data_IF_310395221268
#
_entry.id   IF_310395221268
#
_cell.length_a   1.000
_cell.length_b   1.000
_cell.length_c   1.000
_cell.angle_alpha   90.00
_cell.angle_beta   90.00
_cell.angle_gamma   90.00
#
_symmetry.space_group_name_H-M   'P 1'
#
loop_
_entity.id
_entity.type
_entity.pdbx_description
1 polymer ?
#
# COMPACT_ATOMS: atom_id res chain seq x y z
N UNK A 1 3.63 12.57 3.80
CA UNK A 1 3.25 11.11 5.04
C UNK A 1 3.95 9.99 3.23
N UNK A 2 4.84 9.28 3.45
CA UNK A 2 5.63 8.32 2.47
C UNK A 2 4.71 6.74 3.03
N UNK A 3 4.39 5.95 1.85
CA UNK A 3 4.08 4.65 1.91
C UNK A 3 5.01 3.70 1.29
N UNK A 4 5.20 2.93 1.76
CA UNK A 4 6.25 1.72 1.11
C UNK A 4 5.92 1.00 0.47
N UNK A 5 6.09 0.33 -0.21
CA UNK A 5 6.11 -0.97 -1.03
C UNK A 5 7.00 -2.11 -0.78
N UNK A 6 6.30 -3.06 -0.89
CA UNK A 6 6.73 -4.50 -0.60
C UNK A 6 6.42 -5.50 -1.34
N UNK A 7 7.82 -6.32 -2.07
CA UNK A 7 7.40 -7.52 -2.83
C UNK A 7 6.79 -8.55 -2.13
N UNK A 8 7.35 -8.75 -1.17
CA UNK A 8 7.52 -9.83 0.18
C UNK A 8 8.03 -9.66 1.61
N UNK A 9 7.97 -10.32 2.32
CA UNK A 9 8.15 -10.05 3.77
C UNK A 9 10.16 -9.83 3.50
N UNK A 10 10.36 -9.92 2.94
CA UNK A 10 12.24 -9.38 2.53
C UNK A 10 12.11 -7.90 3.49
N UNK A 11 11.25 -7.15 3.33
CA UNK A 11 11.31 -5.61 3.38
C UNK A 11 10.88 -4.66 2.55
N UNK A 12 11.16 -3.47 2.59
CA UNK A 12 10.92 -2.67 1.80
C UNK A 12 11.66 -2.49 -0.59
N UNK A 13 10.92 -2.47 -1.15
CA UNK A 13 11.25 -2.59 -2.45
C UNK A 13 11.06 -1.21 -3.14
N UNK A 14 10.24 -0.21 -2.69
CA UNK A 14 10.69 0.91 -3.28
C UNK A 14 9.03 1.78 -2.38
N UNK A 15 9.04 3.51 -3.07
CA UNK A 15 8.12 4.25 -2.06
C UNK A 15 7.65 5.06 -2.75
N UNK A 16 6.40 5.34 -2.89
CA UNK A 16 5.17 6.27 -3.05
C UNK A 16 5.18 7.46 -2.11
N UNK A 17 5.56 8.63 -2.15
CA UNK A 17 5.44 9.83 -1.68
C UNK A 17 4.73 11.16 -2.15
N UNK A 18 4.37 10.59 -4.04
CA UNK A 18 3.45 11.77 -4.28
C UNK A 18 2.04 10.56 -4.71
N UNK A 19 0.75 11.05 -4.38
CA UNK A 19 -0.49 10.61 -4.43
C UNK A 19 -1.01 11.18 -4.14
N UNK A 20 -2.64 11.17 -4.54
CA UNK A 20 -3.58 12.13 -5.26
C UNK A 20 -4.21 12.28 -3.76
N UNK A 21 -4.72 10.73 -3.59
CA UNK A 21 -5.62 10.52 -2.25
C UNK A 21 -5.27 9.46 -1.23
N UNK A 22 -5.39 9.16 -0.36
CA UNK A 22 -4.91 8.16 0.48
C UNK A 22 -6.10 7.61 1.42
N UNK A 23 -6.71 6.24 1.67
CA UNK A 23 -7.59 5.84 2.26
C UNK A 23 -7.50 4.42 3.40
N UNK A 24 -7.49 5.05 4.50
CA UNK A 24 -6.49 3.86 5.50
C UNK A 24 -7.81 3.42 6.13
N UNK A 25 -8.66 2.17 5.90
CA UNK A 25 -9.10 1.85 6.82
C UNK A 25 -9.14 1.09 7.53
N UNK A 26 -9.05 1.16 8.70
CA UNK A 26 -8.72 0.13 9.98
C UNK A 26 -9.53 0.17 10.60
N UNK A 27 -10.21 -1.72 10.97
CA UNK A 27 -11.35 -1.82 11.60
C UNK A 27 -10.65 -2.63 12.43
N UNK A 28 -11.30 -2.82 13.50
CA UNK A 28 -10.95 -3.51 15.02
C UNK A 28 -11.26 -4.94 14.41
N UNK A 29 -12.82 -4.35 14.57
CA UNK A 29 -13.57 -6.23 13.99
C UNK A 29 -14.03 -5.46 12.31
N UNK A 30 -13.41 -6.73 11.44
CA UNK A 30 -13.76 -6.58 10.02
C UNK A 30 -12.43 -6.71 9.23
N UNK A 31 -12.58 -6.82 8.23
CA UNK A 31 -11.36 -6.57 7.33
C UNK A 31 -10.73 -5.13 7.00
N UNK A 32 -9.67 -4.76 7.50
CA UNK A 32 -9.19 -3.38 7.18
C UNK A 32 -9.31 -3.42 5.38
N UNK A 33 -9.58 -1.95 5.20
CA UNK A 33 -9.40 -1.84 3.56
C UNK A 33 -8.63 -0.46 3.75
N UNK A 34 -7.82 -0.53 2.09
CA UNK A 34 -7.48 0.95 2.05
C UNK A 34 -7.69 1.12 0.55
N UNK A 35 -7.58 2.47 -0.17
CA UNK A 35 -7.72 2.66 -1.41
C UNK A 35 -6.57 4.34 -1.27
N UNK A 36 -5.40 3.68 -2.76
CA UNK A 36 -4.79 4.74 -2.83
C UNK A 36 -4.34 5.44 -4.44
N UNK A 37 -4.49 6.43 -4.61
CA UNK A 37 -5.02 6.97 -6.02
C UNK A 37 -3.48 7.82 -6.39
N UNK A 38 -2.97 7.53 -7.47
CA UNK A 38 -1.24 7.87 -7.59
C UNK A 38 -1.65 8.01 -9.56
N UNK A 39 -0.61 9.38 -9.80
CA UNK A 39 -0.72 8.87 -11.13
C UNK A 39 0.06 7.86 -11.47
N UNK A 40 -0.46 8.06 -12.97
CA UNK A 40 -0.09 6.79 -13.67
C UNK A 40 0.88 6.63 -14.22
N UNK A 41 2.02 6.59 -13.52
CA UNK A 41 4.03 6.93 -14.49
C UNK A 41 4.34 5.65 -14.38
N UNK A 42 5.11 5.67 -14.79
CA UNK A 42 6.12 4.17 -15.22
C UNK A 42 6.24 3.83 -13.89
N UNK A 43 6.65 4.29 -13.03
CA UNK A 43 7.52 3.91 -11.90
C UNK A 43 6.14 3.33 -11.15
N UNK A 44 4.96 4.03 -11.10
CA UNK A 44 4.07 3.39 -10.17
C UNK A 44 3.35 2.51 -10.72
N UNK A 45 3.24 2.34 -11.85
CA UNK A 45 2.57 1.15 -12.64
C UNK A 45 3.58 -0.12 -12.77
N UNK A 46 4.88 -0.28 -12.47
CA UNK A 46 6.27 -0.78 -12.07
C UNK A 46 6.36 -1.54 -10.79
N UNK A 47 5.59 -0.72 -9.83
CA UNK A 47 5.96 -1.19 -8.43
C UNK A 47 4.75 -1.29 -7.72
N UNK A 48 3.75 -0.88 -8.18
CA UNK A 48 1.87 -1.16 -7.67
C UNK A 48 1.46 -2.35 -8.12
N UNK A 49 1.94 -3.47 -7.81
CA UNK A 49 1.51 -4.81 -8.59
C UNK A 49 0.35 -5.64 -7.73
N UNK A 50 -0.78 -6.21 -8.02
CA UNK A 50 -1.37 -7.29 -7.58
C UNK A 50 -0.57 -8.05 -6.52
N UNK A 51 -0.80 -8.54 -5.39
CA UNK A 51 -0.14 -9.30 -4.55
C UNK A 51 1.56 -8.21 -3.55
N UNK A 52 1.53 -7.48 -3.74
CA UNK A 52 2.47 -6.72 -3.40
C UNK A 52 1.67 -6.10 -1.55
N UNK A 53 2.23 -5.26 -0.87
CA UNK A 53 2.14 -5.29 0.19
C UNK A 53 2.81 -3.53 0.19
N UNK A 54 1.63 -2.73 1.02
CA UNK A 54 1.82 -1.16 1.47
C UNK A 54 1.78 -1.35 2.86
N UNK A 55 2.36 -0.37 3.87
CA UNK A 55 3.01 0.07 4.66
C UNK A 55 3.29 1.77 4.75
N UNK A 56 2.48 2.36 5.89
CA UNK A 56 2.64 3.75 6.15
C UNK A 56 3.95 4.04 6.95
N UNK A 57 4.82 4.89 6.73
CA UNK A 57 5.83 5.02 7.81
C UNK A 57 5.64 5.28 9.09
N UNK A 58 4.25 5.61 9.40
CA UNK A 58 3.74 5.88 11.09
C UNK A 58 3.68 4.32 11.74
N UNK A 59 3.11 3.40 10.79
CA UNK A 59 3.27 1.80 11.26
C UNK A 59 4.30 1.24 10.87
N UNK A 60 5.40 1.98 10.84
CA UNK A 60 6.76 1.01 10.88
C UNK A 60 7.36 1.54 11.89
N UNK A 61 7.98 0.31 13.04
CA UNK A 61 8.63 0.48 14.42
C UNK A 61 10.16 -0.17 14.40
N UNK A 62 10.92 0.18 14.54
CA UNK A 62 12.39 -0.85 14.58
C UNK A 62 12.21 -1.75 13.23
N UNK A 63 12.02 -3.34 14.03
CA UNK A 63 11.51 -4.16 13.12
C UNK A 63 10.56 -4.74 12.90
N UNK A 64 9.68 -3.80 12.79
CA UNK A 64 7.87 -4.61 12.70
C UNK A 64 7.04 -3.75 11.87
N UNK A 65 6.27 -4.10 11.23
CA UNK A 65 5.53 -3.32 10.03
C UNK A 65 3.89 -3.72 10.80
N UNK A 66 3.29 -2.78 11.14
CA UNK A 66 2.31 -2.74 11.51
C UNK A 66 1.01 -2.40 10.09
N UNK A 67 -0.12 -2.99 10.38
CA UNK A 67 -1.50 -2.57 9.21
C UNK A 67 -0.84 -2.64 7.96
N UNK A 68 -0.13 -3.33 7.32
CA UNK A 68 0.24 -4.05 6.50
C UNK A 68 -0.96 -4.08 5.33
N UNK A 69 -0.96 -3.53 4.46
CA UNK A 69 -2.09 -4.21 3.32
C UNK A 69 -1.73 -4.19 2.28
N UNK A 70 -2.37 -5.48 1.58
CA UNK A 70 -1.98 -5.94 0.46
C UNK A 70 -2.79 -5.99 -0.28
N UNK A 71 -2.34 -5.74 -1.77
CA UNK A 71 -2.70 -5.03 -3.14
C UNK A 71 -3.88 -6.30 -3.81
N UNK A 72 -4.73 -6.31 -3.90
CA UNK A 72 -6.23 -7.00 -4.41
C UNK A 72 -6.15 -6.52 -5.70
N UNK A 73 -6.42 -5.22 -5.68
CA UNK A 73 -7.33 -4.72 -7.09
C UNK A 73 -6.07 -3.14 -7.82
N UNK A 74 -5.80 -3.24 -8.81
CA UNK A 74 -5.73 -2.15 -9.90
C UNK A 74 -6.57 -1.58 -10.90
N UNK A 75 -6.82 -0.46 -11.01
CA UNK A 75 -7.41 0.06 -12.16
C UNK A 75 -7.09 1.89 -12.88
N UNK A 76 -6.45 1.62 -13.83
CA UNK A 76 -6.09 2.96 -14.44
C UNK A 76 -7.32 3.40 -14.89
N UNK A 77 -7.29 4.47 -15.09
CA UNK A 77 -8.86 5.63 -14.96
C UNK A 77 -8.17 6.48 -16.01
N UNK A 78 -8.79 8.14 -16.68
CA UNK A 78 -8.74 8.74 -16.76
C UNK A 78 -9.12 9.92 -15.52
N UNK A 79 -8.76 10.49 -15.38
CA UNK A 79 -9.19 11.87 -14.92
C UNK A 79 -9.19 13.49 -15.24
N UNK A 80 -9.62 14.00 -15.25
CA UNK A 80 -9.59 15.66 -16.24
C UNK A 80 -9.18 16.44 -15.44
N UNK A 81 -8.41 16.30 -14.33
CA UNK A 81 -7.90 17.57 -14.16
C UNK A 81 -6.33 16.83 -13.83
N UNK A 82 -6.40 15.57 -13.71
CA UNK A 82 -4.75 15.00 -13.38
C UNK A 82 -4.25 13.83 -14.31
N UNK A 83 -5.25 13.77 -15.43
CA UNK A 83 -4.49 13.13 -16.41
C UNK A 83 -4.92 11.22 -15.76
N UNK A 84 -3.93 10.55 -16.32
CA UNK A 84 -3.97 9.08 -16.21
C UNK A 84 -4.03 8.71 -14.69
N UNK A 85 -4.74 8.48 -13.98
CA UNK A 85 -4.32 7.98 -12.42
C UNK A 85 -4.08 6.20 -12.49
N UNK A 86 -3.31 5.57 -11.24
CA UNK A 86 -4.19 4.28 -10.60
C UNK A 86 -4.97 4.45 -9.66
N UNK A 87 -5.79 3.57 -9.43
CA UNK A 87 -6.80 3.51 -8.67
C UNK A 87 -6.70 2.30 -7.47
N UNK A 88 -5.46 1.89 -6.54
CA UNK A 88 -5.11 0.79 -5.91
C UNK A 88 -5.95 0.39 -4.71
N UNK A 89 -6.33 -0.63 -4.38
CA UNK A 89 -7.33 -0.92 -3.71
C UNK A 89 -6.80 -1.89 -2.61
N UNK A 90 -7.08 -3.13 -1.80
CA UNK A 90 -6.90 -3.62 -1.04
C UNK A 90 -6.97 -4.09 0.15
N UNK A 91 -6.82 -5.31 1.09
CA UNK A 91 -6.93 -5.63 2.23
C UNK A 91 -5.96 -5.51 3.30
N UNK A 92 -6.40 -5.34 4.67
CA UNK A 92 -5.39 -5.68 5.44
C UNK A 92 -4.95 -6.82 5.71
N UNK A 93 -3.57 -7.18 6.43
CA UNK A 93 -3.39 -8.72 6.63
C UNK A 93 -3.36 -8.54 7.88
N UNK A 94 -4.54 -9.42 8.82
CA UNK A 94 -4.49 -9.90 10.17
C UNK A 94 -3.20 -10.45 10.23
N UNK A 95 -2.53 -10.19 10.84
CA UNK A 95 -1.22 -10.74 11.52
C UNK A 95 0.17 -11.61 10.51
N UNK A 96 0.97 -10.52 9.79
CA UNK A 96 2.12 -11.36 9.03
C UNK A 96 3.57 -10.95 10.09
N UNK A 97 3.37 -10.43 10.73
CA UNK A 97 4.91 -10.15 11.38
C UNK A 97 4.65 -10.71 13.21
N UNK A 98 4.36 -11.28 13.16
CA UNK A 98 4.55 -12.07 14.28
C UNK A 98 6.05 -12.93 14.18
N UNK A 99 7.09 -12.20 13.95
CA UNK A 99 8.38 -12.92 14.27
C UNK A 99 8.56 -13.17 15.49
N UNK A 100 8.48 -14.10 15.99
CA UNK A 100 9.24 -14.24 17.78
C UNK A 100 10.47 -13.99 17.40
N UNK A 101 10.94 -13.26 18.60
CA UNK A 101 12.24 -12.92 19.09
C UNK A 101 12.23 -14.01 19.95
N UNK A 102 12.59 -15.50 19.65
CA UNK A 102 13.11 -16.43 21.00
C UNK A 102 14.36 -16.10 21.17
#
# INVERSE_FOLDING_TARGET
MVIYVMQDASGIYDIVDVFQSVIWNMQFYGPSEFELVVPATEKNISILKQGYMLVREEDIHSDKYENVMRIEGIQLSFQVEEGWVLTVTGKGLKNILSQRIV
#
